data_IF_412123484503
#
_entry.id   IF_412123484503
#
_cell.length_a   1.000
_cell.length_b   1.000
_cell.length_c   1.000
_cell.angle_alpha   90.00
_cell.angle_beta   90.00
_cell.angle_gamma   90.00
#
_symmetry.space_group_name_H-M   'P 1'
#
loop_
_entity.id
_entity.type
_entity.pdbx_description
1 polymer ?
#
# COMPACT_ATOMS: atom_id res chain seq x y z
N UNK A 1 41.35 2.92 -19.03
CA UNK A 1 39.67 3.16 -19.51
C UNK A 1 38.92 3.50 -18.29
N UNK A 2 38.96 2.58 -17.52
CA UNK A 2 37.78 2.36 -16.42
C UNK A 2 37.64 4.02 -15.42
N UNK A 3 39.42 4.31 -15.10
CA UNK A 3 39.75 5.19 -13.76
C UNK A 3 39.40 6.59 -13.99
N UNK A 4 39.58 6.53 -15.93
CA UNK A 4 39.23 8.20 -16.57
C UNK A 4 38.07 8.01 -17.04
N UNK A 5 36.91 7.38 -16.51
CA UNK A 5 35.72 7.69 -16.63
C UNK A 5 34.93 7.64 -15.34
N UNK A 6 36.19 7.12 -14.08
CA UNK A 6 35.05 7.30 -12.97
C UNK A 6 35.44 8.91 -12.33
N UNK A 7 36.77 9.08 -12.99
CA UNK A 7 37.31 10.85 -12.59
C UNK A 7 36.70 11.88 -13.22
N UNK A 8 36.02 11.06 -14.56
CA UNK A 8 35.25 12.36 -15.52
C UNK A 8 33.83 12.27 -15.01
N UNK A 9 32.93 11.12 -13.96
CA UNK A 9 31.59 10.83 -13.39
C UNK A 9 31.68 11.80 -12.03
N UNK A 10 33.00 11.39 -11.12
CA UNK A 10 33.11 12.33 -9.82
C UNK A 10 33.24 13.91 -10.31
N UNK A 11 34.10 14.67 -11.28
CA UNK A 11 34.62 15.45 -11.85
C UNK A 11 33.05 16.18 -12.31
N UNK A 12 32.06 15.53 -12.83
CA UNK A 12 31.08 16.13 -13.34
C UNK A 12 29.61 16.13 -11.85
N UNK A 13 30.16 15.02 -10.97
CA UNK A 13 29.31 15.28 -9.84
C UNK A 13 29.67 16.38 -9.04
N UNK A 14 30.75 16.83 -8.59
CA UNK A 14 31.53 18.05 -7.93
C UNK A 14 31.08 19.18 -8.68
N UNK A 15 30.94 19.55 -9.90
CA UNK A 15 30.65 20.78 -10.77
C UNK A 15 29.32 21.03 -10.29
N UNK A 16 28.37 19.69 -10.53
CA UNK A 16 26.98 19.70 -10.27
C UNK A 16 26.78 20.41 -8.85
N UNK A 17 27.31 19.66 -8.17
CA UNK A 17 27.12 20.27 -6.31
C UNK A 17 27.72 21.62 -6.38
N UNK A 18 28.73 22.28 -6.83
CA UNK A 18 28.90 23.44 -6.82
C UNK A 18 28.07 24.74 -7.43
N UNK A 19 27.63 23.90 -8.77
CA UNK A 19 26.45 24.85 -10.08
C UNK A 19 25.01 24.86 -8.89
N UNK A 20 24.57 23.75 -7.59
CA UNK A 20 23.45 23.25 -7.22
C UNK A 20 23.24 24.60 -6.09
N UNK A 21 24.81 24.52 -5.23
CA UNK A 21 25.18 25.30 -4.60
C UNK A 21 25.04 27.20 -4.48
N UNK A 22 25.77 27.64 -6.41
CA UNK A 22 25.99 28.42 -6.56
C UNK A 22 23.92 29.03 -6.92
N UNK A 23 23.43 28.28 -7.67
CA UNK A 23 21.57 28.72 -7.71
C UNK A 23 21.01 28.63 -6.38
N UNK A 24 21.20 27.75 -5.48
CA UNK A 24 20.94 27.91 -4.70
C UNK A 24 20.93 29.38 -3.25
N UNK A 25 22.05 30.08 -3.80
CA UNK A 25 22.64 30.74 -3.06
C UNK A 25 22.01 32.05 -4.13
N UNK A 26 21.90 32.31 -4.98
CA UNK A 26 20.60 32.69 -6.08
C UNK A 26 19.33 32.97 -5.94
N UNK A 27 18.83 31.94 -4.99
CA UNK A 27 17.49 31.45 -5.19
C UNK A 27 17.08 31.92 -3.72
N UNK A 28 18.33 31.81 -2.59
CA UNK A 28 17.59 32.08 -1.53
C UNK A 28 17.84 33.99 -1.70
N UNK A 29 18.80 34.86 -2.16
CA UNK A 29 18.66 35.76 -2.51
C UNK A 29 17.12 36.87 -2.81
N UNK A 30 16.68 35.77 -3.97
CA UNK A 30 15.34 36.35 -4.84
C UNK A 30 14.01 35.31 -4.38
N UNK A 31 14.54 34.67 -2.85
CA UNK A 31 12.94 34.03 -2.92
C UNK A 31 12.61 33.18 -3.86
N UNK A 32 13.15 32.50 -4.75
CA UNK A 32 12.46 31.85 -6.09
C UNK A 32 12.52 29.91 -5.63
N UNK A 33 11.13 29.55 -5.82
CA UNK A 33 11.41 27.86 -5.54
C UNK A 33 12.60 27.55 -6.49
N UNK A 34 13.52 26.45 -5.58
CA UNK A 34 14.24 25.74 -6.34
C UNK A 34 14.02 24.08 -5.99
N UNK A 35 14.27 23.26 -7.10
CA UNK A 35 14.15 22.28 -7.04
C UNK A 35 15.88 21.19 -7.19
N UNK A 36 15.76 20.47 -6.00
CA UNK A 36 16.95 19.67 -5.95
C UNK A 36 16.85 18.39 -6.52
N UNK A 37 18.30 18.12 -7.04
CA UNK A 37 18.38 16.66 -7.93
C UNK A 37 18.16 15.42 -6.92
N UNK A 38 18.77 15.89 -5.44
CA UNK A 38 18.72 15.11 -4.08
C UNK A 38 17.32 14.31 -3.69
N UNK A 39 16.17 14.85 -4.25
CA UNK A 39 14.73 14.78 -4.61
C UNK A 39 14.82 13.00 -4.50
N UNK A 40 15.31 12.97 -5.53
CA UNK A 40 14.82 11.77 -6.20
C UNK A 40 15.85 10.11 -5.56
N UNK A 41 17.19 10.48 -5.05
CA UNK A 41 17.88 9.98 -3.51
C UNK A 41 17.07 9.54 -2.38
N UNK A 42 15.97 11.02 -2.23
CA UNK A 42 15.27 11.18 -1.14
C UNK A 42 14.07 10.04 -1.48
N UNK A 43 13.40 10.14 -2.38
CA UNK A 43 12.52 9.36 -3.10
C UNK A 43 13.11 7.69 -3.27
N UNK A 44 13.85 7.59 -3.58
CA UNK A 44 14.21 6.10 -3.50
C UNK A 44 14.39 5.70 -2.23
N UNK A 45 15.24 6.08 -1.21
CA UNK A 45 15.04 5.72 0.17
C UNK A 45 13.96 5.54 0.60
N UNK A 46 12.98 6.19 0.95
CA UNK A 46 11.42 6.21 0.85
C UNK A 46 11.10 4.96 0.60
N UNK A 47 10.96 4.68 -1.26
CA UNK A 47 10.74 3.88 -1.70
C UNK A 47 10.97 2.63 -1.26
N UNK A 48 12.32 2.38 -0.86
CA UNK A 48 13.14 1.15 -0.43
C UNK A 48 12.40 0.51 1.23
N UNK A 49 11.89 1.51 1.92
CA UNK A 49 11.52 1.69 3.01
C UNK A 49 10.26 0.90 2.82
N UNK A 50 9.34 1.45 1.95
CA UNK A 50 8.20 0.99 1.84
C UNK A 50 7.87 -0.20 1.38
N UNK A 51 8.81 -0.69 0.43
CA UNK A 51 9.17 -1.83 -0.07
C UNK A 51 9.53 -2.85 1.07
N UNK A 52 10.26 -2.78 1.67
CA UNK A 52 10.49 -3.75 3.26
C UNK A 52 10.23 -3.76 4.02
N UNK A 53 8.10 -2.72 4.52
CA UNK A 53 7.40 -3.02 5.34
C UNK A 53 6.42 -3.83 4.38
N UNK A 54 6.67 -3.12 3.08
CA UNK A 54 5.16 -4.21 2.03
C UNK A 54 5.24 -5.81 2.11
N UNK A 55 6.79 -6.16 1.82
CA UNK A 55 7.24 -7.36 2.08
C UNK A 55 6.59 -8.37 2.99
N UNK A 56 6.98 -7.77 4.35
CA UNK A 56 6.84 -8.07 5.59
C UNK A 56 5.46 -8.16 5.75
N UNK A 57 4.43 -7.38 5.26
CA UNK A 57 2.47 -7.70 5.07
C UNK A 57 2.57 -8.71 4.88
N UNK A 58 2.59 -9.39 3.85
CA UNK A 58 2.26 -10.35 2.81
C UNK A 58 2.99 -12.31 3.28
N UNK A 59 4.47 -11.95 3.43
CA UNK A 59 5.30 -13.05 3.28
C UNK A 59 5.20 -14.56 4.03
N UNK A 60 4.61 -14.58 5.28
CA UNK A 60 3.85 -15.31 5.75
C UNK A 60 2.66 -15.48 5.68
N UNK A 61 1.69 -14.69 5.16
CA UNK A 61 0.21 -14.98 4.58
C UNK A 61 0.47 -15.91 3.45
N UNK A 62 1.28 -16.00 2.55
CA UNK A 62 1.38 -16.64 1.12
C UNK A 62 1.93 -17.93 1.25
N UNK A 63 2.47 -18.21 2.21
CA UNK A 63 2.98 -19.37 3.19
C UNK A 63 2.19 -20.24 4.37
N UNK A 64 1.04 -19.38 4.78
CA UNK A 64 0.16 -19.93 5.78
C UNK A 64 0.23 -21.53 6.09
N UNK A 65 0.37 -23.07 5.07
CA UNK A 65 0.18 -23.86 5.27
C UNK A 65 1.50 -23.97 5.90
N UNK A 66 2.15 -23.41 5.49
CA UNK A 66 4.12 -24.31 6.22
C UNK A 66 3.89 -23.81 7.45
N UNK A 67 3.82 -22.18 7.42
CA UNK A 67 3.52 -21.73 8.56
C UNK A 67 2.72 -22.54 9.79
N UNK A 68 2.14 -23.05 9.43
CA UNK A 68 0.89 -23.63 10.34
C UNK A 68 1.63 -25.06 11.15
N UNK A 69 1.83 -25.08 9.74
CA UNK A 69 2.72 -27.05 9.79
C UNK A 69 4.32 -26.94 10.98
N UNK A 70 4.95 -25.45 10.87
CA UNK A 70 5.85 -24.75 11.81
C UNK A 70 5.72 -24.89 12.85
N UNK A 71 4.63 -24.00 13.41
CA UNK A 71 4.44 -23.81 14.20
C UNK A 71 3.31 -24.28 15.43
N UNK A 72 3.08 -25.53 14.79
CA UNK A 72 1.68 -26.39 15.31
C UNK A 72 2.14 -26.44 16.78
N UNK A 73 3.37 -26.34 17.67
CA UNK A 73 3.07 -26.07 19.13
C UNK A 73 2.39 -25.25 20.00
N UNK A 74 2.46 -24.11 19.09
CA UNK A 74 1.88 -22.88 19.70
C UNK A 74 0.57 -22.74 19.35
N UNK A 75 0.15 -22.94 18.17
CA UNK A 75 -1.27 -22.87 17.78
C UNK A 75 -2.31 -23.42 18.16
N UNK A 76 -3.56 -23.54 18.27
CA UNK A 76 -4.89 -24.30 18.33
C UNK A 76 -4.46 -25.47 17.62
N UNK A 77 -5.57 -26.75 18.54
CA UNK A 77 -5.38 -27.73 18.22
C UNK A 77 -6.87 -27.41 17.23
N UNK A 78 -8.04 -26.71 17.28
CA UNK A 78 -9.06 -26.17 16.20
C UNK A 78 -8.07 -25.77 15.13
N UNK A 79 -8.86 -26.58 14.13
CA UNK A 79 -8.57 -25.66 12.68
C UNK A 79 -8.75 -24.19 12.64
N UNK A 80 -10.33 -23.80 12.74
CA UNK A 80 -10.64 -22.87 12.38
C UNK A 80 -9.45 -21.73 13.07
N UNK A 81 -9.60 -22.09 14.47
CA UNK A 81 -8.78 -21.00 15.38
C UNK A 81 -7.20 -20.99 14.77
N UNK A 82 -6.51 -21.90 14.71
CA UNK A 82 -5.17 -21.79 13.70
C UNK A 82 -4.79 -21.50 12.69
N UNK A 83 -5.96 -21.54 11.71
CA UNK A 83 -6.22 -20.82 10.49
C UNK A 83 -5.91 -19.01 10.60
N UNK A 84 -7.11 -18.80 10.89
CA UNK A 84 -7.57 -17.14 11.91
C UNK A 84 -6.04 -16.79 12.70
N UNK A 85 -5.36 -17.41 13.14
CA UNK A 85 -4.41 -16.97 13.73
C UNK A 85 -3.55 -16.70 12.65
N UNK A 86 -3.58 -17.58 11.73
CA UNK A 86 -2.06 -17.05 10.33
C UNK A 86 -2.91 -15.36 9.95
N UNK A 87 -4.00 -15.44 9.53
CA UNK A 87 -5.18 -14.40 8.97
C UNK A 87 -4.21 -13.30 9.32
N UNK A 88 -4.38 -13.32 11.26
CA UNK A 88 -4.21 -12.14 12.52
C UNK A 88 -2.96 -11.75 11.96
N UNK A 89 -1.73 -12.43 10.89
CA UNK A 89 -0.58 -12.04 11.00
C UNK A 89 -0.69 -10.42 9.77
N UNK A 90 -1.36 -10.38 8.36
CA UNK A 90 -2.25 -9.68 7.95
C UNK A 90 -3.29 -8.56 8.43
N UNK A 91 -3.93 -9.08 9.34
CA UNK A 91 -4.87 -8.05 9.80
C UNK A 91 -4.93 -7.29 10.96
N UNK A 92 -3.54 -7.32 11.81
CA UNK A 92 -3.02 -7.03 12.53
C UNK A 92 -2.65 -5.39 12.27
N UNK A 93 -2.22 -5.55 10.86
CA UNK A 93 -1.51 -3.72 9.84
C UNK A 93 -2.67 -3.40 9.94
N UNK A 94 -3.92 -3.95 9.40
CA UNK A 94 -5.15 -3.21 8.93
C UNK A 94 -5.95 -2.24 10.38
N UNK A 95 -5.88 -3.53 11.45
CA UNK A 95 -6.53 -2.83 12.93
C UNK A 95 -5.69 -2.24 13.08
N UNK A 96 -4.02 -1.95 13.49
CA UNK A 96 -3.07 -0.93 14.21
C UNK A 96 -3.49 0.59 13.05
N UNK A 97 -3.91 0.61 11.61
CA UNK A 97 -3.60 1.42 11.03
C UNK A 97 -4.93 2.35 11.39
N UNK A 98 -6.35 1.33 11.75
CA UNK A 98 -7.32 2.19 12.04
C UNK A 98 -7.36 2.68 13.27
N UNK A 99 -6.23 2.25 14.51
CA UNK A 99 -6.12 2.56 15.97
C UNK A 99 -5.57 3.85 16.17
N UNK A 100 -4.20 3.62 15.20
CA UNK A 100 -3.22 4.65 15.37
C UNK A 100 -3.29 5.71 14.21
N UNK A 101 -3.72 5.97 13.28
CA UNK A 101 -3.32 6.74 12.10
C UNK A 101 -3.52 7.94 12.90
N UNK A 102 -4.45 8.40 13.45
CA UNK A 102 -4.89 10.06 14.10
C UNK A 102 -3.10 10.29 14.90
N UNK A 103 -2.31 9.17 15.56
CA UNK A 103 -1.53 9.76 16.64
C UNK A 103 -0.02 9.81 15.37
N UNK A 104 -0.39 9.00 14.42
CA UNK A 104 0.90 8.67 13.66
C UNK A 104 1.20 9.98 12.36
N UNK A 105 -0.24 10.80 12.31
CA UNK A 105 -0.20 11.27 11.24
C UNK A 105 0.48 12.93 12.18
N UNK A 106 -0.74 13.04 13.51
CA UNK A 106 -0.11 14.46 14.59
C UNK A 106 1.71 13.90 14.72
N UNK A 107 2.42 12.51 14.57
CA UNK A 107 3.32 12.86 14.85
C UNK A 107 4.58 13.17 13.55
N UNK A 108 3.87 12.87 12.71
CA UNK A 108 4.40 13.46 11.18
C UNK A 108 4.34 14.59 10.93
N UNK A 109 3.22 15.31 11.50
CA UNK A 109 2.86 16.80 11.14
C UNK A 109 4.40 17.55 12.29
N UNK A 110 4.15 17.34 13.55
CA UNK A 110 5.50 17.80 14.47
C UNK A 110 6.51 17.51 14.46
N UNK A 111 7.08 16.42 13.93
CA UNK A 111 7.94 15.64 13.41
C UNK A 111 8.88 15.51 12.64
N UNK A 112 8.30 16.12 11.53
CA UNK A 112 8.65 16.24 10.21
C UNK A 112 8.98 14.76 9.61
N UNK A 113 9.26 14.78 8.36
CA UNK A 113 9.46 13.47 7.44
C UNK A 113 10.30 12.65 7.83
N UNK A 114 11.50 13.19 8.13
CA UNK A 114 13.13 12.38 8.52
C UNK A 114 12.46 11.64 9.47
N UNK A 115 12.10 11.99 11.03
CA UNK A 115 12.22 11.88 12.12
C UNK A 115 11.31 10.57 12.01
N UNK A 116 9.82 10.70 11.17
CA UNK A 116 8.92 9.89 10.84
C UNK A 116 9.26 8.56 10.22
N UNK A 117 10.29 8.93 8.88
CA UNK A 117 10.96 7.41 8.27
C UNK A 117 11.96 6.87 9.21
N UNK A 118 13.06 7.50 10.04
CA UNK A 118 13.68 7.01 11.05
C UNK A 118 13.00 6.24 12.12
N UNK A 119 12.27 6.31 12.65
CA UNK A 119 11.46 5.90 13.81
C UNK A 119 10.56 4.65 12.90
N UNK A 120 9.74 4.57 11.51
CA UNK A 120 9.42 3.83 11.01
C UNK A 120 9.97 2.60 10.81
N UNK A 121 11.52 3.12 9.96
CA UNK A 121 11.96 1.84 9.47
C UNK A 121 12.81 1.48 10.36
N UNK A 122 13.59 2.26 11.89
CA UNK A 122 13.32 1.03 13.17
C UNK A 122 13.03 0.32 13.54
N UNK A 123 11.64 0.45 13.60
CA UNK A 123 10.70 -0.03 13.87
C UNK A 123 10.60 -1.36 12.88
N UNK A 124 10.73 -1.37 11.58
CA UNK A 124 10.56 -2.21 10.47
C UNK A 124 12.02 -3.13 10.80
N UNK A 125 12.89 -2.91 11.00
CA UNK A 125 14.01 -3.67 11.13
C UNK A 125 14.26 -3.99 12.36
N UNK A 126 13.67 -4.05 13.80
CA UNK A 126 13.59 -4.40 14.68
C UNK A 126 12.39 -5.79 14.76
N UNK A 127 11.14 -5.47 14.19
CA UNK A 127 10.06 -6.36 13.42
C UNK A 127 11.25 -7.56 12.85
N UNK A 128 11.48 -7.29 11.82
CA UNK A 128 12.00 -7.93 11.03
C UNK A 128 13.67 -9.47 11.86
N UNK A 129 13.72 -8.76 13.20
CA UNK A 129 15.16 -9.18 13.57
C UNK A 129 14.11 -10.25 14.66
N UNK A 130 13.35 -9.43 15.12
CA UNK A 130 11.87 -10.25 16.46
C UNK A 130 11.94 -11.26 15.34
N UNK A 131 11.42 -11.40 14.09
CA UNK A 131 11.17 -12.92 13.70
C UNK A 131 12.19 -14.04 13.08
N UNK A 132 13.31 -13.09 13.33
CA UNK A 132 14.37 -14.36 13.90
C UNK A 132 14.87 -15.09 15.09
N UNK A 133 14.40 -14.41 15.58
CA UNK A 133 14.40 -14.59 17.27
C UNK A 133 13.22 -15.94 17.39
N UNK A 134 12.31 -16.01 16.51
CA UNK A 134 10.67 -16.57 16.65
C UNK A 134 10.64 -17.75 16.15
N UNK A 135 11.75 -17.94 15.74
CA UNK A 135 12.46 -19.16 14.81
C UNK A 135 12.32 -20.32 16.12
N UNK A 136 11.26 -21.09 16.03
CA UNK A 136 10.94 -22.60 17.14
C UNK A 136 8.99 -22.70 17.05
N UNK A 137 8.92 -23.83 17.30
CA UNK A 137 7.72 -23.96 17.00
C UNK A 137 6.99 -23.46 18.10
N UNK A 138 7.53 -23.25 19.08
CA UNK A 138 6.66 -22.77 20.40
C UNK A 138 6.93 -21.41 20.54
N UNK A 139 7.03 -20.56 19.78
CA UNK A 139 7.00 -19.13 19.14
C UNK A 139 6.20 -18.30 18.20
N UNK A 140 5.16 -18.42 18.35
CA UNK A 140 4.08 -17.83 17.69
C UNK A 140 3.82 -16.67 18.12
N UNK A 141 3.79 -16.56 19.05
CA UNK A 141 3.32 -15.37 20.10
C UNK A 141 4.78 -14.28 19.50
N UNK A 142 5.83 -14.30 19.37
CA UNK A 142 6.81 -13.72 18.94
C UNK A 142 6.52 -13.55 17.91
N UNK A 143 6.18 -13.96 16.52
CA UNK A 143 5.76 -14.01 15.44
C UNK A 143 4.89 -12.67 15.17
N UNK A 144 3.92 -12.77 15.87
CA UNK A 144 2.60 -11.96 16.06
C UNK A 144 3.17 -10.68 16.60
N UNK A 145 3.71 -10.76 17.24
CA UNK A 145 4.64 -9.54 18.94
C UNK A 145 4.88 -8.77 17.30
N UNK A 146 6.16 -9.25 16.84
CA UNK A 146 7.12 -8.80 15.62
C UNK A 146 6.20 -8.09 14.56
N UNK A 147 4.95 -8.91 13.67
CA UNK A 147 4.02 -7.98 13.03
C UNK A 147 3.47 -6.67 13.41
N UNK A 148 2.81 -7.02 14.63
CA UNK A 148 2.57 -5.49 15.30
C UNK A 148 3.28 -4.89 15.46
N UNK A 149 4.49 -4.92 15.47
CA UNK A 149 5.27 -3.64 15.42
C UNK A 149 5.82 -3.40 14.35
N UNK A 150 5.69 -3.88 13.03
CA UNK A 150 6.14 -3.83 11.76
C UNK A 150 4.86 -3.11 11.31
N UNK A 151 3.52 -3.52 11.64
CA UNK A 151 1.99 -2.93 11.33
C UNK A 151 2.65 -1.27 11.94
N UNK A 152 3.36 -1.02 12.81
CA UNK A 152 3.04 0.42 13.70
C UNK A 152 4.04 1.24 12.56
N UNK A 153 5.21 0.47 12.10
CA UNK A 153 5.51 0.91 10.91
C UNK A 153 5.14 1.51 9.63
N UNK A 154 4.28 0.36 9.20
CA UNK A 154 3.29 0.77 7.73
C UNK A 154 2.62 2.33 8.68
N UNK A 155 2.14 2.79 8.96
CA UNK A 155 1.88 4.07 9.37
C UNK A 155 1.74 5.01 8.67
N UNK A 156 3.59 5.10 8.69
CA UNK A 156 4.23 5.99 8.01
C UNK A 156 4.96 5.67 6.44
N UNK A 157 4.18 4.44 5.64
CA UNK A 157 4.28 3.92 4.91
C UNK A 157 2.98 4.31 3.84
N UNK A 158 2.16 4.17 4.31
CA UNK A 158 0.70 4.96 3.98
C UNK A 158 0.44 6.10 3.84
N UNK A 159 0.84 6.81 4.16
CA UNK A 159 0.76 8.05 4.60
C UNK A 159 1.61 8.97 4.26
N UNK A 160 2.62 8.60 4.02
CA UNK A 160 3.83 9.24 3.43
C UNK A 160 3.89 9.77 2.30
N UNK A 161 3.92 9.32 0.67
CA UNK A 161 3.87 9.52 -0.70
C UNK A 161 3.44 11.17 -1.11
N UNK A 162 2.62 11.35 -0.30
CA UNK A 162 1.85 12.64 -0.89
C UNK A 162 2.52 13.89 -0.43
N UNK A 163 2.38 13.50 0.94
CA UNK A 163 3.31 14.45 1.21
C UNK A 163 4.95 14.70 1.23
N UNK A 164 6.18 13.59 1.40
CA UNK A 164 6.67 13.72 0.62
C UNK A 164 7.40 14.23 -0.69
N UNK A 165 6.06 13.70 -1.92
CA UNK A 165 6.08 14.33 -2.99
C UNK A 165 6.08 15.96 -2.92
N UNK A 166 4.97 16.50 -2.38
CA UNK A 166 4.49 17.82 -1.72
C UNK A 166 5.79 19.04 -1.25
N UNK A 167 6.53 18.19 -0.37
CA UNK A 167 7.67 18.53 0.10
C UNK A 167 9.16 18.93 -0.52
N UNK A 168 8.93 17.61 -1.25
CA UNK A 168 10.55 17.71 -2.09
C UNK A 168 10.48 17.75 -3.81
N UNK A 169 9.33 18.52 -4.46
CA UNK A 169 9.09 18.18 -5.95
C UNK A 169 8.23 19.14 -6.56
N UNK A 170 8.66 19.32 -7.25
CA UNK A 170 7.96 20.93 -7.73
C UNK A 170 6.98 20.35 -8.77
N UNK A 171 5.65 21.35 -8.82
CA UNK A 171 4.17 21.48 -9.06
C UNK A 171 4.05 20.22 -9.76
N UNK A 172 4.64 20.34 -11.07
CA UNK A 172 4.83 19.66 -12.37
C UNK A 172 5.22 17.86 -12.11
N UNK A 173 5.66 17.75 -10.99
CA UNK A 173 6.24 16.52 -10.70
C UNK A 173 5.96 15.95 -9.54
N UNK A 174 5.18 16.72 -8.75
CA UNK A 174 4.29 15.95 -7.34
C UNK A 174 3.53 14.55 -7.90
N UNK A 175 2.65 14.36 -8.50
CA UNK A 175 2.11 13.11 -9.05
C UNK A 175 2.85 12.00 -9.66
N UNK A 176 3.63 11.87 -10.42
CA UNK A 176 4.77 10.86 -10.44
C UNK A 176 5.53 10.28 -9.29
N UNK A 177 5.90 11.77 -8.45
CA UNK A 177 6.76 11.55 -7.18
C UNK A 177 5.98 10.54 -6.43
N UNK A 178 4.94 10.63 -5.93
CA UNK A 178 3.26 10.23 -5.19
C UNK A 178 3.30 8.49 -5.52
N UNK A 179 3.21 8.79 -7.50
CA UNK A 179 3.14 7.25 -8.02
C UNK A 179 3.88 6.31 -7.97
N UNK A 180 5.54 7.02 -8.01
CA UNK A 180 6.47 6.11 -7.23
C UNK A 180 6.35 5.73 -6.21
N UNK A 181 6.03 6.41 -5.15
CA UNK A 181 6.16 6.35 -4.23
C UNK A 181 5.46 5.17 -3.16
N UNK A 182 4.50 5.01 -4.04
CA UNK A 182 3.08 3.80 -3.72
C UNK A 182 3.61 2.78 -4.38
N UNK A 183 4.15 2.56 -5.67
CA UNK A 183 4.87 1.48 -6.73
C UNK A 183 5.75 1.25 -5.80
N UNK A 184 7.05 1.28 -4.76
CA UNK A 184 7.83 1.13 -4.22
C UNK A 184 7.10 -0.23 -3.71
N UNK A 185 5.78 0.32 -2.64
CA UNK A 185 5.38 -0.59 -1.56
C UNK A 185 4.72 -1.34 -2.46
N UNK A 186 4.03 -1.35 -3.93
CA UNK A 186 3.27 -2.46 -4.64
C UNK A 186 4.67 -3.69 -5.11
N UNK A 187 5.63 -3.22 -5.37
CA UNK A 187 6.73 -3.91 -5.97
C UNK A 187 7.06 -5.09 -4.22
N UNK A 188 7.14 -4.40 -3.03
CA UNK A 188 7.21 -5.01 -2.07
C UNK A 188 6.16 -5.62 -1.97
N UNK A 189 4.89 -6.10 -2.33
CA UNK A 189 3.93 -7.01 -2.02
C UNK A 189 4.13 -7.90 -3.04
N UNK A 190 4.75 -7.59 -4.38
CA UNK A 190 4.68 -8.56 -5.55
C UNK A 190 6.02 -9.85 -5.65
N UNK A 191 7.20 -9.17 -4.66
CA UNK A 191 8.08 -9.43 -4.53
C UNK A 191 8.17 -10.56 -3.14
N UNK A 192 6.91 -10.06 -1.78
CA UNK A 192 6.40 -10.59 -0.86
C UNK A 192 5.63 -11.59 -1.02
N UNK A 193 4.46 -11.85 -2.44
CA UNK A 193 4.02 -13.18 -2.72
C UNK A 193 4.93 -14.06 -3.36
N UNK A 194 6.33 -12.98 -4.21
CA UNK A 194 6.78 -14.78 -5.40
C UNK A 194 8.24 -15.11 -4.33
N UNK A 195 8.56 -14.79 -3.64
CA UNK A 195 9.74 -14.88 -2.49
C UNK A 195 9.87 -15.95 -1.85
N UNK A 196 8.66 -15.97 -1.04
CA UNK A 196 8.72 -17.07 0.20
C UNK A 196 8.57 -18.30 -0.17
N UNK A 197 7.21 -18.71 -1.29
CA UNK A 197 6.82 -19.70 -1.41
C UNK A 197 8.37 -20.45 -2.59
N UNK A 198 9.21 -19.94 -2.36
CA UNK A 198 10.64 -20.11 -3.01
C UNK A 198 11.55 -20.35 -2.66
N UNK A 199 11.46 -20.15 -1.20
CA UNK A 199 12.64 -20.21 0.00
C UNK A 199 12.17 -21.25 0.60
N UNK A 200 10.82 -21.38 1.28
CA UNK A 200 10.35 -21.88 2.30
C UNK A 200 9.49 -23.20 1.67
N UNK A 201 9.58 -24.41 1.97
CA UNK A 201 8.88 -25.55 1.67
C UNK A 201 8.38 -25.85 2.70
N UNK A 202 7.19 -26.86 2.34
CA UNK A 202 6.82 -27.90 3.48
C UNK A 202 7.18 -29.31 3.08
N UNK A 203 8.01 -29.44 4.48
CA UNK A 203 9.07 -30.45 4.47
C UNK A 203 8.21 -31.86 5.84
N UNK A 204 8.89 -32.50 5.74
CA UNK A 204 8.50 -34.15 6.96
C UNK A 204 9.82 -33.53 7.74
N UNK A 205 11.06 -33.22 7.48
CA UNK A 205 11.84 -32.71 8.55
C UNK A 205 11.79 -31.74 8.87
N UNK A 206 11.79 -30.98 10.32
CA UNK A 206 11.49 -29.73 11.08
C UNK A 206 13.18 -29.34 10.88
N UNK A 207 14.07 -29.85 10.75
CA UNK A 207 15.23 -28.97 10.79
C UNK A 207 15.83 -28.07 9.16
N UNK A 208 15.05 -28.43 8.47
CA UNK A 208 14.76 -28.34 6.91
C UNK A 208 14.06 -27.29 6.81
N UNK A 209 13.15 -26.90 7.31
CA UNK A 209 11.74 -25.85 7.56
C UNK A 209 12.52 -24.89 8.52
N UNK A 210 13.07 -25.20 9.72
CA UNK A 210 13.49 -24.26 10.65
C UNK A 210 15.00 -23.22 9.83
N UNK A 211 15.59 -23.85 8.98
CA UNK A 211 16.49 -23.49 8.10
C UNK A 211 16.16 -22.41 7.23
N UNK A 212 15.12 -22.99 6.17
CA UNK A 212 14.55 -22.43 5.66
C UNK A 212 14.01 -20.91 6.34
N UNK A 213 13.19 -20.96 7.39
CA UNK A 213 12.95 -19.56 7.84
C UNK A 213 13.81 -18.92 8.56
N UNK A 214 14.92 -19.47 9.02
CA UNK A 214 16.40 -18.67 8.97
C UNK A 214 17.03 -18.33 7.85
N UNK A 215 16.74 -18.41 6.56
CA UNK A 215 17.45 -17.95 5.88
C UNK A 215 16.64 -17.23 4.90
N UNK A 216 14.92 -16.91 5.22
CA UNK A 216 13.91 -16.19 4.52
C UNK A 216 13.99 -14.74 5.76
N UNK A 217 13.82 -15.46 7.36
CA UNK A 217 14.27 -13.95 8.23
C UNK A 217 15.56 -13.36 8.19
N UNK A 218 16.48 -13.80 7.82
CA UNK A 218 17.84 -12.93 7.67
C UNK A 218 18.64 -12.33 6.62
N UNK A 219 17.60 -12.87 5.89
CA UNK A 219 17.96 -11.85 4.38
C UNK A 219 16.89 -10.71 4.41
N UNK A 220 15.50 -10.96 5.54
CA UNK A 220 14.69 -9.91 5.02
C UNK A 220 14.81 -8.48 6.45
N UNK A 221 15.99 -9.45 7.27
CA UNK A 221 16.50 -8.74 8.60
C UNK A 221 17.52 -7.47 7.87
N UNK A 222 18.50 -8.24 7.28
CA UNK A 222 19.66 -7.70 6.77
C UNK A 222 19.44 -6.25 5.86
N UNK A 223 18.05 -6.88 5.11
CA UNK A 223 17.78 -5.79 3.98
C UNK A 223 17.13 -4.59 4.75
N UNK A 224 16.35 -4.85 5.62
CA UNK A 224 15.24 -3.75 6.49
C UNK A 224 16.46 -3.41 7.52
N UNK A 225 17.55 -3.90 8.17
CA UNK A 225 18.45 -3.03 8.65
C UNK A 225 19.22 -2.12 7.78
N UNK A 226 19.77 -2.57 6.76
CA UNK A 226 20.03 -1.63 6.04
C UNK A 226 19.98 -0.37 5.01
N UNK A 227 18.62 -0.68 5.06
CA UNK A 227 17.59 0.36 5.45
C UNK A 227 17.34 1.63 5.41
N UNK A 228 17.44 0.97 7.11
CA UNK A 228 17.35 1.71 8.01
C UNK A 228 18.88 2.55 8.20
N UNK A 229 19.88 1.91 8.41
CA UNK A 229 20.89 2.56 7.98
C UNK A 229 21.20 4.14 6.97
N UNK A 230 20.54 3.43 5.74
CA UNK A 230 20.91 4.06 4.96
C UNK A 230 19.60 5.76 5.11
N UNK A 231 18.76 5.54 5.57
CA UNK A 231 17.54 6.60 5.88
C UNK A 231 18.19 7.27 6.94
N UNK A 232 18.69 6.78 8.25
CA UNK A 232 19.76 7.51 9.18
C UNK A 232 20.68 8.40 8.93
N UNK A 233 21.14 8.12 7.97
CA UNK A 233 22.74 8.74 7.36
C UNK A 233 22.08 9.82 6.37
N UNK A 234 21.04 9.34 5.35
CA UNK A 234 21.01 10.66 3.81
C UNK A 234 20.02 10.84 4.07
N UNK A 235 18.41 10.10 4.82
CA UNK A 235 17.10 11.09 4.47
C UNK A 235 17.78 12.35 5.00
N UNK A 236 17.30 13.27 4.71
CA UNK A 236 16.59 14.69 5.13
C UNK A 236 15.03 15.06 4.93
N UNK A 237 14.98 16.07 5.80
CA UNK A 237 13.05 16.52 6.07
C UNK A 237 12.62 17.03 5.54
N UNK A 238 13.06 17.89 4.75
CA UNK A 238 12.66 18.95 3.61
C UNK A 238 13.85 19.93 2.95
N UNK A 239 14.14 20.22 1.50
CA UNK A 239 14.77 20.78 1.13
C UNK A 239 15.33 22.02 1.42
N UNK A 240 16.60 22.49 1.19
CA UNK A 240 16.67 24.00 1.95
C UNK A 240 16.22 25.11 1.17
N UNK A 241 15.31 25.33 0.11
CA UNK A 241 14.65 26.13 -0.48
C UNK A 241 13.27 25.39 -0.76
N UNK A 242 12.25 25.74 -0.67
CA UNK A 242 10.96 25.29 -0.94
C UNK A 242 10.68 25.38 -1.99
N UNK A 243 10.21 23.70 -3.11
CA UNK A 243 9.82 23.53 -4.56
C UNK A 243 8.83 24.23 -4.87
N UNK A 244 8.13 24.66 -4.47
CA UNK A 244 6.94 25.37 -4.88
C UNK A 244 6.28 27.08 -4.03
N UNK A 245 6.13 27.80 -4.51
CA UNK A 245 4.98 28.74 -3.90
C UNK A 245 3.57 28.06 -3.09
N UNK A 246 3.30 27.23 -3.89
CA UNK A 246 1.74 26.35 -2.80
C UNK A 246 2.61 25.42 -1.39
N UNK A 247 3.99 25.15 -1.71
CA UNK A 247 4.57 24.57 -0.67
C UNK A 247 4.57 25.67 0.29
N UNK A 248 5.12 26.73 -0.15
CA UNK A 248 5.26 28.20 1.21
C UNK A 248 4.09 28.51 2.07
N UNK A 249 3.32 28.60 0.95
CA UNK A 249 2.00 29.35 1.34
C UNK A 249 1.30 27.75 2.69
N UNK A 250 1.65 26.75 1.77
CA UNK A 250 0.59 25.41 2.60
C UNK A 250 0.96 25.40 4.25
N UNK A 251 2.52 25.25 4.28
CA UNK A 251 3.49 25.56 5.45
C UNK A 251 2.81 26.66 6.40
N UNK A 252 2.69 28.07 6.16
CA UNK A 252 1.89 29.06 6.64
C UNK A 252 0.61 28.57 7.11
N UNK A 253 -0.51 28.12 6.50
CA UNK A 253 -1.81 27.60 5.93
C UNK A 253 -2.09 26.42 7.34
N UNK A 254 -1.58 25.37 7.32
CA UNK A 254 -1.71 23.72 7.88
C UNK A 254 -0.97 24.17 9.73
N UNK A 255 -0.92 25.56 9.49
CA UNK A 255 -0.62 26.20 11.19
C UNK A 255 -2.00 26.35 11.61
N UNK A 256 -3.36 26.37 11.15
CA UNK A 256 -4.18 26.91 11.52
C UNK A 256 -5.59 26.39 11.20
N UNK A 257 -5.77 25.27 10.23
CA UNK A 257 -7.33 24.21 9.95
C UNK A 257 -7.29 22.88 11.19
N UNK A 258 -8.43 23.16 11.49
CA UNK A 258 -9.04 22.69 12.70
C UNK A 258 -9.38 20.72 12.06
N UNK A 259 -8.26 20.02 11.84
CA UNK A 259 -8.49 18.28 11.48
C UNK A 259 -9.40 18.08 11.54
N UNK A 260 -9.85 17.92 12.86
CA UNK A 260 -11.61 17.36 13.08
C UNK A 260 -12.67 18.05 12.45
N UNK A 261 -12.82 19.32 12.38
CA UNK A 261 -13.74 19.81 11.17
C UNK A 261 -13.96 19.84 10.14
N UNK A 262 -12.62 19.37 9.01
CA UNK A 262 -12.94 19.04 8.07
C UNK A 262 -13.11 17.49 7.83
N UNK A 263 -12.60 16.67 9.11
CA UNK A 263 -13.09 15.30 8.69
C UNK A 263 -14.68 14.91 9.19
N UNK A 264 -15.29 15.87 9.87
CA UNK A 264 -16.67 15.74 10.29
C UNK A 264 -17.61 16.72 8.72
N UNK A 265 -17.00 17.46 8.00
CA UNK A 265 -17.59 18.29 7.08
C UNK A 265 -17.40 17.22 5.84
N UNK A 266 -16.35 16.03 5.58
CA UNK A 266 -16.18 14.97 4.29
C UNK A 266 -17.18 13.97 4.64
N UNK A 267 -17.35 13.39 6.20
CA UNK A 267 -18.51 12.37 6.13
C UNK A 267 -20.06 12.92 6.40
N UNK A 268 -19.89 14.18 6.48
CA UNK A 268 -21.66 14.67 5.77
C UNK A 268 -21.71 14.85 4.20
N UNK A 269 -20.92 14.60 3.77
CA UNK A 269 -20.79 14.67 2.23
C UNK A 269 -21.51 13.04 1.84
N UNK A 270 -22.98 12.99 1.61
CA UNK A 270 -23.25 11.80 1.29
C UNK A 270 -22.70 11.03 -0.33
N UNK A 271 -22.28 12.19 -1.21
CA UNK A 271 -21.36 11.25 -2.29
C UNK A 271 -19.83 10.53 -1.67
N UNK A 272 -18.94 11.21 -0.71
CA UNK A 272 -17.99 10.80 -0.29
C UNK A 272 -18.00 9.52 0.59
N UNK A 273 -19.38 9.40 1.66
CA UNK A 273 -19.95 8.54 1.97
C UNK A 273 -20.06 7.13 1.10
N UNK A 274 -20.96 7.17 0.20
CA UNK A 274 -21.11 6.20 -0.63
C UNK A 274 -19.61 5.87 -1.64
N UNK A 275 -19.20 6.66 -1.80
CA UNK A 275 -17.87 6.32 -2.31
C UNK A 275 -16.63 5.82 -1.26
N UNK A 276 -16.31 6.48 -0.17
CA UNK A 276 -15.63 5.68 1.08
C UNK A 276 -16.29 4.13 1.26
N UNK A 277 -17.50 3.86 1.36
CA UNK A 277 -17.87 2.68 1.47
C UNK A 277 -17.40 1.49 0.19
N UNK A 278 -17.90 2.31 -0.62
CA UNK A 278 -17.58 1.78 -2.41
C UNK A 278 -15.93 0.75 -1.82
N UNK A 279 -14.77 2.30 -1.96
CA UNK A 279 -13.91 2.18 -1.88
C UNK A 279 -13.24 0.44 -0.84
N UNK A 280 -13.80 0.96 0.02
CA UNK A 280 -13.61 -0.18 1.03
C UNK A 280 -13.70 -1.42 1.16
N UNK A 281 -15.18 -1.78 0.43
CA UNK A 281 -15.41 -3.28 -0.12
C UNK A 281 -14.65 -3.56 -1.36
N UNK A 282 -13.95 -2.91 -2.48
CA UNK A 282 -13.19 -3.09 -3.60
C UNK A 282 -11.86 -3.51 -3.29
N UNK A 283 -11.35 -2.42 -2.25
CA UNK A 283 -10.16 -2.25 -1.71
C UNK A 283 -9.85 -3.33 -0.60
N UNK A 284 -11.00 -3.55 0.27
CA UNK A 284 -10.85 -4.77 1.43
C UNK A 284 -11.15 -5.76 0.68
N UNK A 285 -11.77 -6.34 -0.40
CA UNK A 285 -11.49 -7.53 -1.57
C UNK A 285 -9.95 -7.76 -1.47
N UNK A 286 -9.50 -6.73 -2.62
CA UNK A 286 -8.24 -6.55 -2.64
C UNK A 286 -7.17 -7.76 -1.59
N UNK A 287 -7.60 -6.47 -0.19
CA UNK A 287 -6.49 -6.83 0.68
C UNK A 287 -6.62 -8.44 0.98
N UNK A 288 -8.47 -8.61 1.36
CA UNK A 288 -8.77 -10.44 1.79
C UNK A 288 -8.09 -11.09 0.52
N UNK A 289 -7.98 -11.04 -0.25
CA UNK A 289 -8.02 -12.16 -1.55
C UNK A 289 -6.36 -12.31 -1.18
N UNK A 290 -5.74 -11.36 -0.91
CA UNK A 290 -4.41 -11.20 -0.23
C UNK A 290 -3.76 -12.12 0.46
N UNK A 291 -4.27 -11.91 1.30
CA UNK A 291 -4.58 -12.47 3.05
C UNK A 291 -4.82 -13.93 2.75
N UNK A 292 -5.50 -14.35 2.10
CA UNK A 292 -6.52 -15.55 2.10
C UNK A 292 -5.99 -16.31 0.57
N UNK A 293 -5.25 -15.52 -0.17
CA UNK A 293 -4.51 -16.36 -1.21
C UNK A 293 -3.98 -17.92 -1.02
N UNK A 294 -3.46 -18.28 -0.05
CA UNK A 294 -2.71 -19.24 -0.39
C UNK A 294 -3.97 -20.27 0.32
N UNK A 295 -5.01 -20.19 1.28
CA UNK A 295 -6.16 -21.37 1.29
C UNK A 295 -6.60 -21.30 0.12
N UNK A 296 -7.19 -20.47 -0.79
CA UNK A 296 -8.15 -20.27 -1.56
C UNK A 296 -7.38 -21.34 -2.66
N UNK A 297 -5.82 -21.08 -3.29
CA UNK A 297 -5.45 -21.61 -4.42
C UNK A 297 -5.25 -23.45 -3.93
N UNK A 298 -4.67 -23.62 -3.00
CA UNK A 298 -4.17 -24.88 -1.98
C UNK A 298 -5.58 -25.35 -2.13
N UNK A 299 -6.59 -24.82 -1.74
CA UNK A 299 -7.89 -26.10 -1.53
C UNK A 299 -8.24 -26.60 -3.15
N UNK A 300 -7.98 -25.64 -3.85
CA UNK A 300 -8.07 -26.32 -5.63
C UNK A 300 -7.19 -26.67 -5.99
N UNK A 301 -5.71 -26.31 -5.95
CA UNK A 301 -4.73 -26.80 -6.34
C UNK A 301 -3.21 -27.59 -5.20
N UNK A 302 -3.99 -28.15 -4.52
CA UNK A 302 -2.51 -29.09 -3.76
C UNK A 302 -0.96 -28.90 -4.61
N UNK A 303 -0.27 -28.78 -3.85
CA UNK A 303 1.18 -28.50 -3.88
C UNK A 303 1.78 -27.64 -4.81
N UNK A 304 1.12 -26.94 -5.25
CA UNK A 304 0.89 -25.86 -6.11
C UNK A 304 1.61 -24.29 -5.58
N UNK A 305 2.50 -24.50 -4.19
CA UNK A 305 2.53 -23.21 -3.25
C UNK A 305 3.37 -22.25 -4.28
N UNK A 306 4.71 -22.52 -5.24
CA UNK A 306 4.98 -21.52 -5.70
C UNK A 306 3.99 -20.88 -7.05
N UNK A 307 3.39 -21.42 -7.66
CA UNK A 307 2.20 -20.84 -8.55
C UNK A 307 1.44 -20.29 -7.96
N UNK A 308 0.86 -20.05 -6.72
CA UNK A 308 -0.15 -19.76 -5.30
C UNK A 308 0.86 -18.30 -5.53
N UNK A 309 2.64 -18.23 -5.42
CA UNK A 309 3.25 -17.13 -5.16
C UNK A 309 3.07 -16.04 -6.31
N UNK A 310 3.30 -16.62 -7.35
CA UNK A 310 3.65 -16.61 -8.90
C UNK A 310 2.04 -15.40 -9.12
N UNK A 311 1.01 -16.36 -9.05
CA UNK A 311 -0.13 -15.41 -9.49
C UNK A 311 -0.62 -14.49 -8.36
N UNK A 312 0.09 -14.50 -6.92
CA UNK A 312 0.24 -13.35 -6.00
C UNK A 312 0.64 -12.40 -6.95
N UNK A 313 1.87 -12.63 -7.33
CA UNK A 313 2.81 -11.54 -7.46
C UNK A 313 1.99 -10.95 -9.60
N UNK A 314 1.56 -11.48 -10.04
CA UNK A 314 0.67 -11.28 -11.44
C UNK A 314 -0.73 -10.42 -10.92
N UNK A 315 -1.15 -10.76 -9.85
CA UNK A 315 -2.06 -9.88 -9.58
C UNK A 315 -1.87 -8.43 -8.99
N UNK A 316 -0.91 -7.93 -8.24
CA UNK A 316 0.30 -7.03 -8.04
C UNK A 316 0.20 -6.35 -9.26
N UNK A 317 1.34 -6.97 -10.28
CA UNK A 317 1.64 -6.37 -11.59
C UNK A 317 0.89 -6.06 -12.50
N UNK A 318 -0.12 -7.05 -12.74
CA UNK A 318 -1.40 -6.41 -13.68
C UNK A 318 -2.04 -4.97 -12.85
N UNK A 319 -1.92 -5.17 -11.40
CA UNK A 319 -2.81 -4.42 -11.25
C UNK A 319 -2.07 -2.85 -10.65
N UNK A 320 -0.76 -3.09 -10.81
CA UNK A 320 0.86 -1.64 -11.14
C UNK A 320 -0.19 -1.00 -12.60
N UNK A 321 0.15 -1.94 -13.91
CA UNK A 321 -0.25 -1.64 -15.05
C UNK A 321 -1.84 -1.05 -15.36
N UNK A 322 -2.43 -1.44 -14.66
CA UNK A 322 -3.93 -1.04 -14.71
C UNK A 322 -4.14 0.30 -14.01
N UNK A 323 -3.60 0.68 -12.81
CA UNK A 323 -3.44 2.17 -12.36
C UNK A 323 -2.83 2.97 -12.78
N UNK A 324 -1.73 2.76 -13.70
CA UNK A 324 -1.27 3.68 -14.60
C UNK A 324 -2.05 3.94 -16.23
N UNK A 325 -2.99 3.13 -16.64
CA UNK A 325 -3.75 3.03 -17.56
C UNK A 325 -4.76 4.06 -17.02
N UNK A 326 -5.36 3.21 -16.33
CA UNK A 326 -6.81 4.16 -15.86
C UNK A 326 -6.17 5.82 -15.26
N UNK A 327 -4.52 6.01 -14.80
CA UNK A 327 -4.42 7.63 -14.48
C UNK A 327 -4.25 7.96 -15.74
N UNK A 328 -3.81 7.69 -16.82
CA UNK A 328 -4.16 8.18 -18.22
C UNK A 328 -5.11 8.33 -18.92
N UNK A 329 -6.02 7.55 -18.35
CA UNK A 329 -7.41 7.61 -19.18
C UNK A 329 -8.09 8.87 -18.42
N UNK A 330 -8.03 8.55 -16.82
CA UNK A 330 -8.74 9.84 -16.17
C UNK A 330 -8.46 11.36 -16.58
N UNK A 331 -7.11 11.25 -16.72
CA UNK A 331 -6.40 12.77 -16.84
C UNK A 331 -6.71 13.07 -18.24
N UNK A 332 -6.99 12.20 -19.06
CA UNK A 332 -7.11 12.69 -20.60
C UNK A 332 -9.08 13.15 -20.66
N UNK A 333 -9.89 11.89 -19.99
CA UNK A 333 -11.26 12.18 -20.06
C UNK A 333 -12.06 13.09 -19.15
N UNK A 334 -11.64 13.07 -17.95
CA UNK A 334 -11.99 13.48 -16.40
C UNK A 334 -13.32 12.82 -16.36
N UNK A 335 -13.41 11.97 -16.20
CA UNK A 335 -14.76 11.04 -16.59
C UNK A 335 -14.62 10.28 -15.43
N UNK A 336 -14.43 11.06 -14.00
CA UNK A 336 -14.45 10.25 -12.80
C UNK A 336 -15.61 9.30 -12.60
N UNK A 337 -16.71 9.60 -12.30
CA UNK A 337 -17.81 8.36 -12.39
C UNK A 337 -18.04 7.16 -12.96
N UNK A 338 -17.78 7.80 -14.65
CA UNK A 338 -18.01 6.51 -15.37
C UNK A 338 -16.42 5.31 -15.37
N UNK A 339 -15.19 5.56 -14.91
CA UNK A 339 -14.77 5.45 -14.85
C UNK A 339 -14.47 4.59 -13.99
N UNK A 340 -14.67 4.99 -12.81
CA UNK A 340 -14.61 4.31 -11.14
C UNK A 340 -15.73 3.09 -11.79
N UNK A 341 -17.01 3.77 -11.99
CA UNK A 341 -18.63 2.51 -12.31
C UNK A 341 -17.75 1.04 -13.25
N UNK A 342 -17.18 1.56 -14.50
CA UNK A 342 -16.32 0.83 -15.31
C UNK A 342 -15.58 0.05 -15.03
N UNK A 343 -14.36 0.43 -14.02
CA UNK A 343 -13.60 -0.53 -13.19
C UNK A 343 -13.79 -1.40 -12.11
N UNK A 344 -15.33 -0.70 -11.56
CA UNK A 344 -16.00 -1.99 -10.56
C UNK A 344 -16.53 -2.66 -11.53
N UNK A 345 -17.27 -2.57 -12.03
CA UNK A 345 -18.00 -3.60 -13.28
C UNK A 345 -17.11 -4.78 -13.42
N UNK A 346 -15.78 -4.33 -14.14
CA UNK A 346 -14.93 -5.16 -15.26
C UNK A 346 -13.80 -5.88 -13.65
N UNK A 347 -13.98 -5.36 -12.84
CA UNK A 347 -13.67 -5.91 -11.22
C UNK A 347 -14.65 -7.05 -10.95
N UNK A 348 -16.23 -7.13 -10.68
CA UNK A 348 -16.84 -8.01 -10.20
C UNK A 348 -16.77 -9.10 -11.50
N UNK A 349 -16.47 -9.05 -12.65
CA UNK A 349 -16.29 -9.97 -13.66
C UNK A 349 -14.93 -10.97 -13.58
N UNK A 350 -13.99 -9.90 -13.28
CA UNK A 350 -12.94 -10.55 -13.12
C UNK A 350 -13.08 -11.48 -11.66
N UNK A 351 -13.85 -11.10 -10.12
CA UNK A 351 -13.82 -12.05 -9.90
C UNK A 351 -14.89 -13.13 -9.86
N UNK A 352 -16.16 -13.22 -10.12
CA UNK A 352 -17.13 -14.09 -11.13
C UNK A 352 -16.13 -15.00 -11.74
N UNK A 353 -14.90 -14.42 -12.68
CA UNK A 353 -14.43 -15.35 -13.57
C UNK A 353 -13.20 -15.89 -12.66
N UNK A 354 -12.74 -15.59 -11.77
CA UNK A 354 -11.82 -15.92 -10.95
C UNK A 354 -12.52 -17.28 -10.39
N UNK A 355 -13.33 -16.68 -9.64
CA UNK A 355 -14.15 -17.69 -8.79
C UNK A 355 -14.86 -19.16 -9.31
N UNK A 356 -15.65 -18.96 -10.75
CA UNK A 356 -15.40 -20.42 -11.83
C UNK A 356 -14.61 -21.01 -12.16
N UNK A 357 -13.14 -20.21 -12.54
CA UNK A 357 -11.96 -20.92 -13.37
C UNK A 357 -11.04 -21.81 -11.77
N UNK A 358 -11.41 -21.67 -10.81
CA UNK A 358 -10.58 -22.78 -9.79
C UNK A 358 -10.74 -23.78 -9.80
N UNK A 359 -12.03 -23.81 -10.17
CA UNK A 359 -12.50 -25.37 -10.52
C UNK A 359 -12.55 -26.37 -11.80
N UNK A 360 -11.80 -25.85 -12.29
CA UNK A 360 -11.32 -25.90 -14.12
C UNK A 360 -9.74 -26.72 -14.02
N UNK A 361 -9.27 -26.88 -12.77
CA UNK A 361 -7.94 -27.80 -12.54
C UNK A 361 -6.98 -27.34 -13.37
N UNK A 362 -7.22 -26.14 -14.24
CA UNK A 362 -6.19 -25.44 -15.24
C UNK A 362 -5.56 -24.31 -13.83
N UNK A 363 -4.26 -24.43 -13.90
CA UNK A 363 -3.55 -23.71 -13.04
C UNK A 363 -3.16 -22.13 -14.39
N UNK A 364 -3.07 -22.73 -15.20
CA UNK A 364 -2.69 -21.10 -16.56
C UNK A 364 -4.17 -20.46 -16.81
N UNK A 365 -5.33 -20.84 -16.60
CA UNK A 365 -6.59 -20.04 -16.47
C UNK A 365 -6.63 -19.30 -15.53
N UNK A 366 -6.55 -19.52 -14.53
CA UNK A 366 -6.13 -18.41 -12.95
C UNK A 366 -5.37 -17.91 -12.82
N UNK A 367 -4.13 -17.93 -13.71
CA UNK A 367 -3.06 -16.74 -14.00
C UNK A 367 -3.66 -15.62 -14.90
N UNK A 368 -4.83 -15.73 -16.14
CA UNK A 368 -5.27 -15.03 -16.92
C UNK A 368 -6.37 -14.42 -15.80
N UNK A 369 -7.20 -15.12 -14.88
CA UNK A 369 -8.01 -14.52 -14.53
C UNK A 369 -7.90 -13.63 -12.94
N UNK A 370 -7.17 -14.25 -12.47
CA UNK A 370 -6.38 -13.93 -11.11
C UNK A 370 -5.58 -12.26 -11.70
N UNK A 371 -4.75 -12.33 -12.82
CA UNK A 371 -4.32 -11.11 -13.62
C UNK A 371 -5.29 -10.38 -13.76
N UNK A 372 -6.51 -10.17 -14.56
CA UNK A 372 -7.75 -9.45 -15.08
C UNK A 372 -8.29 -8.96 -13.55
N UNK A 373 -8.62 -10.04 -12.56
CA UNK A 373 -8.75 -8.96 -11.28
C UNK A 373 -8.27 -8.09 -10.59
N UNK A 374 -6.61 -8.78 -10.97
CA UNK A 374 -5.82 -7.55 -10.14
C UNK A 374 -5.71 -6.10 -11.05
N UNK A 375 -5.52 -6.60 -12.55
CA UNK A 375 -5.68 -5.60 -13.13
C UNK A 375 -6.85 -4.20 -13.01
N UNK A 376 -7.88 -4.63 -12.50
CA UNK A 376 -9.10 -3.85 -12.31
C UNK A 376 -9.19 -3.30 -10.46
N UNK A 377 -8.97 -4.21 -9.98
CA UNK A 377 -9.29 -3.84 -8.45
C UNK A 377 -8.53 -3.32 -7.79
N UNK A 378 -6.98 -3.48 -8.42
CA UNK A 378 -6.06 -2.16 -7.88
C UNK A 378 -5.81 -1.56 -8.55
N UNK A 379 -5.98 -0.78 -9.94
CA UNK A 379 -5.98 0.05 -10.73
C UNK A 379 -7.10 1.04 -10.43
N UNK A 380 -8.15 0.37 -9.36
CA UNK A 380 -8.76 1.17 -8.54
C UNK A 380 -7.95 2.21 -7.42
N UNK A 381 -7.55 2.17 -7.26
CA UNK A 381 -6.84 2.71 -5.85
C UNK A 381 -6.76 4.29 -6.49
N UNK A 382 -5.92 4.78 -7.48
CA UNK A 382 -5.43 6.40 -7.84
C UNK A 382 -7.00 6.62 -8.08
N UNK A 383 -7.45 5.84 -9.00
CA UNK A 383 -9.19 6.50 -9.66
C UNK A 383 -10.28 7.06 -8.09
N UNK A 384 -9.99 6.23 -7.17
CA UNK A 384 -10.74 6.25 -6.03
C UNK A 384 -10.09 7.49 -5.04
N UNK A 385 -8.92 7.96 -5.04
CA UNK A 385 -8.53 9.00 -4.75
C UNK A 385 -8.80 10.37 -5.58
N UNK A 386 -8.30 10.23 -6.94
CA UNK A 386 -8.83 11.35 -7.65
C UNK A 386 -10.32 11.85 -7.60
N UNK A 387 -11.51 10.46 -7.72
CA UNK A 387 -12.54 10.71 -7.36
C UNK A 387 -12.86 11.34 -6.00
N UNK A 388 -11.85 10.96 -4.80
CA UNK A 388 -13.07 11.77 -3.50
C UNK A 388 -12.35 13.18 -3.70
N UNK A 389 -11.50 13.39 -4.47
CA UNK A 389 -10.45 14.53 -3.81
C UNK A 389 -11.40 15.69 -5.09
N UNK A 390 -12.27 15.14 -5.96
CA UNK A 390 -13.56 16.41 -7.20
C UNK A 390 -14.85 16.08 -5.76
N UNK A 391 -14.95 15.02 -5.08
CA UNK A 391 -16.42 15.61 -4.10
C UNK A 391 -16.00 16.32 -3.21
N UNK A 392 -14.67 16.12 -2.84
CA UNK A 392 -15.05 16.63 -1.51
C UNK A 392 -13.88 18.41 -1.13
N UNK A 393 -13.30 18.34 -2.54
CA UNK A 393 -12.80 20.20 -2.88
C UNK A 393 -14.19 20.82 -2.01
N UNK A 394 -13.13 21.61 -1.27
CA UNK A 394 -12.04 22.64 -0.77
C UNK A 394 -10.96 21.32 0.19
N UNK A 395 -11.51 20.33 0.67
CA UNK A 395 -10.75 19.82 1.67
C UNK A 395 -9.64 18.98 0.97
N UNK A 396 -8.71 18.71 2.86
CA UNK A 396 -7.49 18.41 1.70
C UNK A 396 -7.31 16.92 1.53
N UNK A 397 -6.80 16.55 -0.01
CA UNK A 397 -6.51 15.53 -0.57
C UNK A 397 -6.05 14.34 0.33
N UNK A 398 -5.11 14.59 1.45
CA UNK A 398 -4.41 14.04 2.07
C UNK A 398 -5.35 13.04 3.02
N UNK A 399 -6.39 14.07 3.54
CA UNK A 399 -7.43 13.86 4.91
C UNK A 399 -8.52 12.69 4.16
N UNK A 400 -8.98 13.20 2.31
CA UNK A 400 -9.72 12.29 2.21
C UNK A 400 -9.06 10.73 2.02
N UNK A 401 -7.82 10.95 1.17
CA UNK A 401 -7.41 9.66 0.65
C UNK A 401 -7.33 9.17 2.05
N UNK A 402 -6.80 9.67 3.29
CA UNK A 402 -6.86 8.39 4.67
C UNK A 402 -8.00 8.04 5.15
N UNK A 403 -8.93 9.09 4.96
CA UNK A 403 -10.19 8.30 4.98
C UNK A 403 -11.20 6.75 4.25
N UNK A 404 -10.53 6.89 2.81
CA UNK A 404 -10.51 6.00 2.20
C UNK A 404 -9.70 4.73 2.40
N UNK A 405 -9.04 5.03 2.66
CA UNK A 405 -7.59 4.16 3.51
C UNK A 405 -8.19 3.36 4.77
N UNK A 406 -8.89 4.28 6.14
CA UNK A 406 -9.16 3.40 6.57
C UNK A 406 -10.21 2.82 6.65
N UNK A 407 -11.46 3.30 5.57
CA UNK A 407 -12.37 2.14 5.47
C UNK A 407 -12.11 1.03 4.06
N UNK A 408 -11.34 1.34 3.78
CA UNK A 408 -10.57 0.00 3.15
C UNK A 408 -10.34 -1.23 4.55
N UNK A 409 -9.14 -0.49 4.99
CA UNK A 409 -8.89 -1.52 6.39
C UNK A 409 -9.98 -2.11 7.49
N UNK A 410 -11.32 -1.56 7.13
CA UNK A 410 -12.30 -1.48 8.09
C UNK A 410 -13.17 -3.09 6.98
N UNK A 411 -13.00 -2.40 6.03
CA UNK A 411 -14.13 -3.77 5.51
C UNK A 411 -12.52 -5.38 5.10
N UNK A 412 -11.36 -4.49 4.64
CA UNK A 412 -10.52 -6.05 5.12
C UNK A 412 -10.48 -6.72 6.08
N UNK A 413 -10.66 -6.35 7.09
CA UNK A 413 -11.06 -6.95 8.47
C UNK A 413 -12.04 -7.56 8.35
N UNK A 414 -13.15 -7.24 8.34
CA UNK A 414 -14.77 -7.81 8.20
C UNK A 414 -14.74 -8.80 7.28
N UNK A 415 -13.77 -8.20 5.65
CA UNK A 415 -14.23 -9.46 4.84
C UNK A 415 -13.10 -10.89 5.25
N UNK A 416 -12.30 -10.09 5.43
CA UNK A 416 -10.92 -11.54 5.97
C UNK A 416 -11.67 -12.13 6.96
N UNK A 417 -12.26 -12.07 7.92
CA UNK A 417 -12.64 -12.90 9.12
C UNK A 417 -13.86 -13.80 8.79
N UNK A 418 -15.30 -13.12 8.01
CA UNK A 418 -15.94 -13.37 7.22
C UNK A 418 -15.87 -14.26 6.30
N UNK A 419 -14.86 -14.11 5.29
CA UNK A 419 -14.24 -15.33 4.66
C UNK A 419 -13.96 -16.48 5.27
N UNK A 420 -12.91 -16.48 6.10
CA UNK A 420 -12.40 -17.06 6.73
C UNK A 420 -13.58 -18.23 7.15
N UNK A 421 -14.16 -17.33 8.41
CA UNK A 421 -15.45 -18.16 8.59
C UNK A 421 -16.40 -19.30 7.87
N UNK A 422 -16.78 -18.48 6.69
CA UNK A 422 -17.16 -19.36 5.79
C UNK A 422 -16.38 -20.53 4.93
N UNK A 423 -15.11 -20.22 5.03
CA UNK A 423 -14.03 -21.80 4.66
C UNK A 423 -14.18 -22.76 5.27
N UNK A 424 -14.61 -22.43 6.42
CA UNK A 424 -14.72 -23.82 7.75
C UNK A 424 -15.94 -23.94 7.76
N UNK A 425 -17.20 -23.40 7.52
CA UNK A 425 -18.53 -23.65 8.06
C UNK A 425 -19.32 -23.82 7.04
N UNK A 426 -18.75 -23.67 5.80
CA UNK A 426 -19.91 -23.46 4.65
C UNK A 426 -18.50 -24.49 3.41
N UNK A 427 -17.70 -23.28 2.20
CA UNK A 427 -16.74 -23.66 1.60
C UNK A 427 -16.25 -22.74 1.25
N UNK A 428 -15.05 -22.53 0.44
CA UNK A 428 -14.38 -21.71 -0.13
C UNK A 428 -15.39 -20.93 -1.05
N UNK A 429 -16.08 -21.56 -2.46
CA UNK A 429 -16.57 -21.10 -3.71
C UNK A 429 -17.89 -20.25 -2.95
N UNK A 430 -18.67 -20.67 -1.67
CA UNK A 430 -19.78 -19.68 -1.20
C UNK A 430 -19.26 -18.51 -0.37
N UNK A 431 -17.89 -18.98 -0.07
CA UNK A 431 -17.53 -17.49 0.28
C UNK A 431 -16.83 -16.54 -0.97
N UNK A 432 -16.23 -16.96 -1.89
CA UNK A 432 -15.97 -16.43 -3.13
C UNK A 432 -16.90 -15.45 -4.12
N UNK A 433 -18.26 -16.02 -3.75
CA UNK A 433 -19.68 -15.66 -4.53
C UNK A 433 -19.74 -14.84 -3.92
N UNK A 434 -19.92 -14.46 -2.11
CA UNK A 434 -20.11 -13.73 -1.15
C UNK A 434 -19.34 -12.18 -1.61
N UNK A 435 -18.13 -12.57 -1.96
CA UNK A 435 -17.44 -11.69 -2.06
C UNK A 435 -17.80 -10.82 -3.54
N UNK A 436 -18.07 -11.69 -4.47
CA UNK A 436 -18.88 -10.95 -5.49
C UNK A 436 -19.75 -10.47 -5.20
N UNK A 437 -20.80 -10.72 -4.84
CA UNK A 437 -21.98 -9.99 -4.27
C UNK A 437 -21.58 -9.00 -3.25
N UNK A 438 -21.26 -8.77 -2.76
CA UNK A 438 -20.49 -7.59 -2.32
C UNK A 438 -19.74 -6.45 -2.88
N UNK A 439 -18.83 -6.84 -4.21
CA UNK A 439 -18.49 -5.84 -5.60
C UNK A 439 -19.52 -5.89 -5.96
N UNK A 440 -20.66 -6.25 -6.16
CA UNK A 440 -22.11 -5.83 -7.31
C UNK A 440 -23.11 -4.48 -6.16
N UNK A 441 -22.80 -4.73 -4.73
CA UNK A 441 -23.22 -3.62 -3.87
C UNK A 441 -22.73 -2.33 -4.08
N UNK A 442 -21.28 -2.54 -4.40
CA UNK A 442 -20.33 -1.46 -4.29
C UNK A 442 -20.35 -0.76 -5.59
N UNK A 443 -21.14 -1.62 -6.72
CA UNK A 443 -21.03 -1.33 -8.38
C UNK A 443 -22.55 -0.39 -7.93
N UNK A 444 -23.03 -1.01 -7.03
CA UNK A 444 -24.81 -0.04 -7.48
C UNK A 444 -23.94 1.14 -6.23
N UNK A 445 -23.57 1.28 -5.21
CA UNK A 445 -23.64 2.10 -4.22
C UNK A 445 -22.28 3.25 -5.42
N UNK A 446 -21.69 3.15 -6.35
CA UNK A 446 -20.66 3.84 -7.56
C UNK A 446 -21.98 4.37 -8.11
N UNK A 447 -22.79 3.48 -8.34
CA UNK A 447 -23.73 4.04 -9.47
C UNK A 447 -24.72 5.40 -9.40
N UNK A 448 -25.28 5.56 -7.80
CA UNK A 448 -25.68 6.26 -7.21
C UNK A 448 -25.24 7.45 -6.47
N UNK A 449 -23.71 7.44 -6.74
CA UNK A 449 -22.80 8.54 -6.10
C UNK A 449 -23.59 10.08 -7.38
N UNK A 450 -23.84 10.94 -7.00
CA UNK A 450 -24.07 12.11 -7.83
C UNK A 450 -22.13 12.73 -8.35
N UNK A 451 -22.68 12.64 -9.60
CA UNK A 451 -21.48 13.61 -10.17
C UNK A 451 -21.18 15.15 -9.96
N UNK A 452 -20.87 15.30 -8.61
CA UNK A 452 -20.19 16.70 -7.90
C UNK A 452 -18.81 17.14 -8.55
N UNK A 453 -18.56 17.68 -9.31
CA UNK A 453 -17.12 17.89 -9.70
C UNK A 453 -16.68 19.37 -9.22
N UNK A 454 -16.43 19.39 -7.95
CA UNK A 454 -16.34 20.87 -6.86
C UNK A 454 -14.96 21.20 -7.56
N UNK A 455 -13.69 20.52 -7.91
CA UNK A 455 -12.62 20.77 -8.15
C UNK A 455 -12.34 21.18 -9.38
N UNK A 456 -13.09 20.87 -10.46
CA UNK A 456 -12.93 21.64 -11.88
C UNK A 456 -13.35 21.95 -12.10
N UNK A 457 -15.22 22.29 -11.67
CA UNK A 457 -15.99 23.57 -11.24
C UNK A 457 -15.06 25.08 -10.74
N UNK A 458 -14.35 24.99 -9.78
CA UNK A 458 -13.65 25.92 -9.14
C UNK A 458 -12.93 26.35 -10.14
N UNK A 459 -11.83 25.01 -10.84
CA UNK A 459 -11.17 25.63 -11.87
C UNK A 459 -11.32 26.45 -13.64
N UNK A 460 -12.44 26.20 -13.27
CA UNK A 460 -13.53 26.62 -14.53
C UNK A 460 -14.34 28.01 -13.73
N UNK A 461 -13.79 28.43 -12.87
CA UNK A 461 -14.46 29.88 -12.52
C UNK A 461 -16.05 30.16 -11.74
N UNK A 462 -16.57 28.79 -11.64
CA UNK A 462 -18.05 28.32 -11.99
C UNK A 462 -18.50 28.41 -10.01
N UNK A 463 -17.22 28.11 -9.35
CA UNK A 463 -17.43 27.85 -7.78
C UNK A 463 -18.08 28.98 -7.39
N UNK A 464 -17.48 30.27 -7.72
CA UNK A 464 -18.21 31.32 -6.98
C UNK A 464 -19.88 31.86 -7.15
N UNK A 465 -19.91 30.90 -7.90
CA UNK A 465 -21.81 31.36 -8.39
C UNK A 465 -22.44 30.57 -7.48
N UNK A 466 -22.28 29.45 -6.74
CA UNK A 466 -22.98 28.69 -5.74
C UNK A 466 -22.75 28.49 -3.98
N UNK A 467 -22.01 29.86 -3.42
CA UNK A 467 -22.04 30.36 -1.96
C UNK A 467 -22.81 31.18 -2.01
N UNK A 468 -23.71 31.73 -2.65
CA UNK A 468 -24.56 32.89 -2.30
C UNK A 468 -25.70 32.34 -2.22
#
# INVERSE_FOLDING_TARGET
>A
MKLKLLDQLLSKTAVNEELEKLNSLKASVDGTPHVYWQRWLMLLLFCLYSFSNAFQWIHLNIIANVVVEFYNESLSANEYQRNSAIDWLSIVYMLIYIILIIPATWFLDKKGLRLSCIFGSFLNALGAWLKCASVSPDRFWLVMTAQTICAISQLWVLGIPARFAAVWFGPNEVSTATSLGVFGNQIGIAVGFLIPPMLVHTSKDRDTMETDFYIMFYINAAFASFVFVLILLFLRDKPPLPPSRAQQMAVDVAAHEEYFKSLFRMLKNKGFVYLAIAYGIITGSFYTISTLLNAIMLHYFKNEEENTGRIGMTIILTGVLGAIIAGIWLDKTKTFKATTIGIYIFSLAGAVAFTFTLDQEAVWIVFITAGTLGFFMTGYLPVGFEFAAELTFPESEGTSSGLLNASAQVFAIILTLGMRAMFESINVFSANITMCALLLIGTFLTAVIKPDYRRQNAGNGEWAQRTD
#
